data_IF_278184210695
#
_entry.id   IF_278184210695
#
_cell.length_a   1.000
_cell.length_b   1.000
_cell.length_c   1.000
_cell.angle_alpha   90.00
_cell.angle_beta   90.00
_cell.angle_gamma   90.00
#
_symmetry.space_group_name_H-M   'P 1'
#
loop_
_entity.id
_entity.type
_entity.pdbx_description
1 polymer ?
#
# COMPACT_ATOMS: atom_id res chain seq x y z
N UNK A 1 1.75 5.70 -8.71
CA UNK A 1 0.33 5.91 -7.87
C UNK A 1 -0.12 4.12 -8.32
N UNK A 2 0.05 3.41 -7.29
CA UNK A 2 -0.50 1.81 -7.34
C UNK A 2 -1.87 2.18 -7.07
N UNK A 3 -2.46 3.20 -5.93
CA UNK A 3 -3.85 3.47 -5.80
C UNK A 3 -4.55 4.76 -6.04
N UNK A 4 -5.55 4.77 -6.68
CA UNK A 4 -5.77 5.55 -6.89
C UNK A 4 -6.65 6.20 -5.58
N UNK A 5 -7.32 7.74 -5.28
CA UNK A 5 -7.85 8.07 -4.07
C UNK A 5 -9.05 7.56 -3.59
N UNK A 6 -10.19 7.48 -4.92
CA UNK A 6 -11.44 6.68 -4.76
C UNK A 6 -11.26 5.74 -4.37
N UNK A 7 -10.19 4.69 -4.64
CA UNK A 7 -9.61 3.47 -4.07
C UNK A 7 -10.12 3.79 -2.58
N UNK A 8 -8.50 4.06 -2.28
CA UNK A 8 -8.20 4.49 -0.88
C UNK A 8 -9.80 5.04 0.02
N UNK A 9 -10.24 5.82 -0.28
CA UNK A 9 -11.40 6.23 0.46
C UNK A 9 -12.24 5.53 0.26
N UNK A 10 -13.11 4.38 -0.59
CA UNK A 10 -13.58 3.51 -0.71
C UNK A 10 -13.30 2.66 0.16
N UNK A 11 -12.08 1.99 0.28
CA UNK A 11 -11.46 1.32 1.05
C UNK A 11 -11.60 1.74 2.61
N UNK A 12 -11.65 3.27 2.98
CA UNK A 12 -11.59 3.43 4.45
C UNK A 12 -13.20 3.92 4.76
N UNK A 13 -14.03 3.65 3.96
CA UNK A 13 -14.93 4.28 4.13
C UNK A 13 -15.32 5.67 4.44
N UNK A 14 -14.79 6.52 3.64
CA UNK A 14 -14.43 8.26 3.57
C UNK A 14 -15.56 8.53 2.44
N UNK A 15 -15.93 9.32 3.24
CA UNK A 15 -16.88 10.12 2.34
C UNK A 15 -16.70 11.32 2.63
N UNK A 16 -16.33 12.06 1.08
CA UNK A 16 -16.04 13.64 1.11
C UNK A 16 -14.37 13.77 0.58
N UNK A 17 -13.61 15.20 1.02
CA UNK A 17 -12.50 15.38 0.15
C UNK A 17 -12.01 15.64 1.60
N UNK A 18 -12.13 16.16 2.85
CA UNK A 18 -10.96 16.31 3.77
C UNK A 18 -10.21 15.97 3.79
N UNK A 19 -10.18 14.54 4.02
CA UNK A 19 -8.72 14.10 3.99
C UNK A 19 -7.66 13.55 2.43
N UNK A 20 -8.06 14.33 1.81
CA UNK A 20 -7.69 13.89 0.24
C UNK A 20 -6.07 14.13 0.57
N UNK A 21 -5.12 15.10 1.36
CA UNK A 21 -4.52 15.75 1.24
C UNK A 21 -3.00 13.90 2.21
N UNK A 22 -3.87 13.62 3.42
CA UNK A 22 -3.38 12.76 4.33
C UNK A 22 -3.22 11.26 3.56
N UNK A 23 -4.74 10.77 2.37
CA UNK A 23 -4.60 9.77 1.91
C UNK A 23 -3.69 9.86 0.67
N UNK A 24 -3.57 10.84 -0.16
CA UNK A 24 -2.87 10.64 -1.07
C UNK A 24 -0.72 10.25 -0.50
N UNK A 25 -0.83 11.13 0.89
CA UNK A 25 0.42 10.85 1.53
C UNK A 25 0.78 9.28 1.66
N UNK A 26 -0.21 8.93 2.39
CA UNK A 26 -0.34 7.65 3.06
C UNK A 26 0.29 6.86 2.10
N UNK A 27 -0.73 6.78 0.50
CA UNK A 27 -0.43 5.87 -0.33
C UNK A 27 0.58 6.10 -0.88
N UNK A 28 1.15 7.18 -1.36
CA UNK A 28 2.23 7.49 -1.81
C UNK A 28 3.19 6.92 -1.11
N UNK A 29 3.50 6.99 0.48
CA UNK A 29 4.16 6.03 1.43
C UNK A 29 4.40 4.77 1.36
N UNK A 30 2.87 4.15 0.99
CA UNK A 30 2.81 2.40 0.73
C UNK A 30 3.13 1.81 -0.72
N UNK A 31 3.14 3.03 -1.40
CA UNK A 31 3.97 2.19 -2.77
C UNK A 31 5.56 2.79 -2.34
N UNK A 32 6.20 3.67 -1.76
CA UNK A 32 7.49 3.45 -2.00
C UNK A 32 8.11 2.63 -0.79
N UNK A 33 7.39 2.29 -0.11
CA UNK A 33 7.23 1.38 1.01
C UNK A 33 7.41 -0.41 -0.06
N UNK A 34 6.44 -0.65 -0.56
CA UNK A 34 6.54 -1.53 -1.26
C UNK A 34 7.73 -1.79 -2.44
N UNK A 35 7.86 -0.41 -3.15
CA UNK A 35 8.74 -0.49 -4.58
C UNK A 35 10.49 -0.30 -3.42
N UNK A 36 10.55 -0.04 -2.21
CA UNK A 36 12.00 -0.06 -1.49
C UNK A 36 11.99 -1.64 -0.89
N UNK A 37 10.71 -2.28 -0.70
CA UNK A 37 10.73 -3.57 -0.06
C UNK A 37 11.17 -4.80 -1.34
N UNK A 38 10.79 -4.74 -2.64
CA UNK A 38 10.70 -5.53 -3.40
C UNK A 38 12.22 -4.79 -4.61
N UNK A 39 12.14 -4.12 -4.91
CA UNK A 39 12.88 -3.05 -6.12
C UNK A 39 12.33 -3.38 -7.40
N UNK A 40 11.42 -3.16 -7.11
CA UNK A 40 10.26 -3.56 -8.60
C UNK A 40 9.41 -2.20 -8.62
N UNK A 41 8.81 -1.80 -9.90
CA UNK A 41 7.98 -0.66 -10.46
C UNK A 41 7.01 -1.69 -10.75
N UNK A 42 5.51 -1.23 -10.09
CA UNK A 42 4.27 -1.48 -10.48
C UNK A 42 3.63 -0.32 -11.52
N UNK A 43 4.02 -0.85 -12.72
CA UNK A 43 3.26 0.37 -13.98
C UNK A 43 1.73 -0.34 -14.26
N UNK A 44 1.78 -1.49 -13.81
CA UNK A 44 1.06 -2.41 -13.91
C UNK A 44 0.47 -3.06 -12.81
N UNK A 45 -0.01 -2.34 -11.21
CA UNK A 45 -0.60 -2.93 -10.15
C UNK A 45 -1.32 -4.03 -10.03
N UNK A 46 -0.74 -5.13 -9.24
CA UNK A 46 -1.67 -6.63 -9.45
C UNK A 46 -2.37 -6.36 -8.49
N UNK A 47 -3.47 -6.78 -8.01
CA UNK A 47 -4.90 -6.68 -6.74
C UNK A 47 -3.97 -6.72 -5.95
N UNK A 48 -2.96 -7.92 -5.89
CA UNK A 48 -2.16 -8.20 -4.52
C UNK A 48 -1.24 -6.86 -3.90
N UNK A 49 -0.48 -6.12 -4.84
CA UNK A 49 0.42 -5.15 -4.87
C UNK A 49 -0.87 -3.76 -4.22
N UNK A 50 -2.41 -3.90 -4.94
CA UNK A 50 -2.79 -3.04 -4.38
C UNK A 50 -3.52 -3.23 -2.98
N UNK A 51 -3.83 -4.39 -2.55
CA UNK A 51 -4.40 -4.80 -1.48
C UNK A 51 -3.09 -5.10 -0.33
N UNK A 52 -1.66 -4.74 -0.36
CA UNK A 52 -1.02 -4.18 0.56
C UNK A 52 -0.40 -3.32 0.72
N UNK A 53 -0.79 -2.11 -0.50
CA UNK A 53 -1.36 -0.76 -0.38
C UNK A 53 -2.30 -0.13 0.49
N UNK A 54 -3.42 -0.90 0.63
CA UNK A 54 -4.72 -0.61 1.18
C UNK A 54 -4.35 -0.93 2.34
N UNK A 55 -3.98 -2.62 2.59
CA UNK A 55 -3.45 -2.24 4.66
C UNK A 55 -2.85 -1.52 5.35
N UNK A 56 -1.98 -1.21 4.37
CA UNK A 56 -0.82 -0.33 5.13
C UNK A 56 -1.26 0.83 4.95
N UNK A 57 -2.11 1.58 4.18
CA UNK A 57 -2.76 3.40 4.65
C UNK A 57 -3.51 3.05 5.40
N UNK A 58 -4.74 1.60 5.36
CA UNK A 58 -5.49 1.56 6.74
C UNK A 58 -4.92 1.92 8.11
N UNK A 59 -3.82 0.94 8.18
CA UNK A 59 -3.22 0.75 9.33
C UNK A 59 -2.58 1.98 9.62
N UNK A 60 -1.66 2.73 8.74
CA UNK A 60 -1.11 4.27 9.04
C UNK A 60 -2.56 5.24 9.32
N UNK A 61 -3.42 5.25 8.90
CA UNK A 61 -4.36 6.35 8.73
C UNK A 61 -5.26 6.05 10.45
N UNK A 62 -5.62 4.98 10.59
CA UNK A 62 -5.87 4.52 11.87
C UNK A 62 -5.13 5.06 12.90
N UNK A 63 -3.99 4.77 12.96
CA UNK A 63 -2.74 4.85 14.16
C UNK A 63 -2.21 6.37 13.56
N UNK A 64 -2.85 7.02 12.67
CA UNK A 64 -1.93 7.90 12.73
C UNK A 64 -1.49 8.85 13.78
N UNK A 65 -2.36 8.84 14.94
CA UNK A 65 -1.34 9.49 16.46
C UNK A 65 -0.11 9.08 17.18
N UNK A 66 0.27 7.79 16.57
CA UNK A 66 1.18 7.09 17.04
C UNK A 66 2.24 7.46 16.19
N UNK A 67 3.45 8.05 16.67
CA UNK A 67 4.42 7.75 16.25
C UNK A 67 4.94 7.09 15.71
N UNK A 68 4.81 6.07 14.69
CA UNK A 68 5.79 5.63 13.53
C UNK A 68 5.78 5.41 12.72
N UNK A 69 6.49 5.42 11.64
CA UNK A 69 6.23 5.00 10.17
C UNK A 69 6.48 3.17 10.31
N UNK A 70 6.42 2.60 11.07
CA UNK A 70 6.30 1.10 11.45
C UNK A 70 4.99 0.28 11.10
N UNK A 71 4.13 -0.89 10.20
CA UNK A 71 2.72 -1.67 10.46
C UNK A 71 2.34 -1.87 12.03
N UNK A 72 1.62 -1.59 12.17
CA UNK A 72 1.31 -2.16 13.81
C UNK A 72 1.39 -3.81 13.66
N UNK A 73 1.24 -4.00 15.19
CA UNK A 73 1.37 -5.83 15.08
C UNK A 73 0.37 -6.49 14.77
N UNK A 74 -0.90 -5.58 14.35
CA UNK A 74 -2.35 -6.67 14.11
C UNK A 74 -1.59 -6.95 12.81
N UNK A 75 -1.64 -6.04 11.25
CA UNK A 75 -1.28 -6.04 10.44
C UNK A 75 -0.01 -6.90 9.56
N UNK A 76 1.40 -6.41 10.33
CA UNK A 76 2.75 -6.93 10.63
C UNK A 76 2.82 -8.26 10.27
N UNK A 77 2.28 -9.58 10.29
CA UNK A 77 2.64 -10.95 9.72
C UNK A 77 1.48 -10.99 8.78
N UNK A 78 0.76 -10.31 8.03
CA UNK A 78 0.09 -10.49 6.95
C UNK A 78 0.74 -9.44 5.87
N UNK A 79 1.26 -8.46 6.15
CA UNK A 79 2.21 -7.67 5.38
C UNK A 79 3.41 -8.15 5.26
N UNK A 80 4.08 -9.42 6.27
CA UNK A 80 5.23 -9.77 5.55
C UNK A 80 5.56 -10.92 4.64
N UNK A 81 4.16 -11.48 4.56
CA UNK A 81 3.74 -12.56 3.86
C UNK A 81 3.47 -12.52 2.50
N UNK A 82 2.59 -11.07 2.41
CA UNK A 82 1.67 -10.63 1.39
C UNK A 82 3.44 -10.21 0.82
N UNK A 83 4.65 -9.53 1.32
CA UNK A 83 5.84 -9.07 0.46
C UNK A 83 6.45 -9.81 0.25
N UNK A 84 6.65 -11.28 1.17
CA UNK A 84 7.32 -12.05 0.44
C UNK A 84 7.01 -12.93 -0.95
N UNK A 85 5.08 -12.78 -0.61
CA UNK A 85 4.68 -13.38 -2.08
C UNK A 85 5.21 -12.53 -3.15
N UNK A 86 4.98 -11.27 -3.13
CA UNK A 86 5.23 -10.24 -4.48
C UNK A 86 6.62 -10.07 -4.66
N UNK A 87 7.76 -10.39 -3.96
CA UNK A 87 8.79 -10.20 -3.84
C UNK A 87 9.44 -11.99 -4.71
N UNK A 88 8.59 -13.06 -4.93
CA UNK A 88 8.54 -13.93 -5.83
C UNK A 88 7.93 -14.35 -6.37
N UNK A 89 6.54 -13.16 -7.32
CA UNK A 89 5.96 -13.61 -8.18
C UNK A 89 7.21 -13.05 -9.86
N UNK A 90 7.09 -14.01 -10.61
CA UNK A 90 7.63 -13.40 -11.68
C UNK A 90 7.29 -11.84 -12.40
N UNK A 91 8.05 -11.20 -12.12
CA UNK A 91 7.71 -10.23 -13.00
C UNK A 91 7.90 -10.31 -14.35
N UNK A 92 6.40 -10.53 -15.62
CA UNK A 92 6.46 -10.71 -16.87
C UNK A 92 7.52 -10.03 -17.69
N UNK A 93 8.91 -10.60 -17.33
CA UNK A 93 9.47 -10.01 -18.73
C UNK A 93 8.67 -10.27 -20.19
N UNK A 94 8.65 -9.31 -20.72
CA UNK A 94 8.25 -9.48 -21.93
C UNK A 94 9.89 -10.22 -22.82
N UNK A 95 9.43 -11.28 -23.22
CA UNK A 95 10.27 -12.21 -23.41
C UNK A 95 10.23 -11.41 -25.46
N UNK A 96 11.54 -10.45 -25.39
CA UNK A 96 11.60 -10.21 -26.84
C UNK A 96 12.91 -10.99 -27.29
#
# INVERSE_FOLDING_TARGET
MILSLEETKSWLRIDGDEENEILILLSGAAEDYLKNATGREYKEPSSQAKLFCLILVADWYENRELMGSKPSEKVRFSVQSMLLQLQHTPTIKEEF
#
